data_IF_654125767097
#
_entry.id   IF_654125767097
#
_cell.length_a   1.000
_cell.length_b   1.000
_cell.length_c   1.000
_cell.angle_alpha   90.00
_cell.angle_beta   90.00
_cell.angle_gamma   90.00
#
_symmetry.space_group_name_H-M   'P 1'
#
loop_
_entity.id
_entity.type
_entity.pdbx_description
1 polymer ?
#
# COMPACT_ATOMS: atom_id res chain seq x y z
N UNK A 1 9.24 -16.97 -9.34
CA UNK A 1 7.81 -15.73 -9.62
C UNK A 1 7.67 -15.55 -8.56
N UNK A 2 6.75 -15.51 -7.73
CA UNK A 2 6.43 -15.21 -6.75
C UNK A 2 6.74 -13.91 -5.64
N UNK A 3 7.73 -14.51 -5.81
CA UNK A 3 9.18 -13.77 -4.45
C UNK A 3 9.10 -12.04 -5.12
N UNK A 4 9.92 -12.47 -6.19
CA UNK A 4 9.98 -10.78 -6.60
C UNK A 4 8.83 -9.89 -7.52
N UNK A 5 8.02 -10.55 -7.80
CA UNK A 5 6.55 -9.87 -8.08
C UNK A 5 5.85 -9.43 -6.68
N UNK A 6 6.33 -10.19 -5.71
CA UNK A 6 5.34 -9.77 -4.42
C UNK A 6 5.79 -8.71 -3.64
N UNK A 7 7.41 -8.43 -3.61
CA UNK A 7 7.74 -7.61 -3.02
C UNK A 7 7.84 -6.43 -4.24
N UNK A 8 7.87 -6.31 -5.37
CA UNK A 8 7.27 -5.05 -5.98
C UNK A 8 5.87 -4.78 -5.41
N UNK A 9 5.35 -5.67 -5.46
CA UNK A 9 3.89 -5.74 -5.36
C UNK A 9 3.85 -4.30 -3.96
N UNK A 10 4.32 -4.42 -2.82
CA UNK A 10 4.26 -4.02 -1.55
C UNK A 10 4.54 -2.59 -1.88
N UNK A 11 5.86 -2.26 -2.91
CA UNK A 11 6.69 -1.24 -2.91
C UNK A 11 5.75 -0.38 -4.01
N UNK A 12 5.11 -0.87 -5.02
CA UNK A 12 3.94 0.19 -5.91
C UNK A 12 2.97 -0.01 -4.97
N UNK A 13 2.35 -0.74 -4.45
CA UNK A 13 1.41 -0.38 -3.49
C UNK A 13 1.81 0.69 -2.36
N UNK A 14 2.51 0.71 -1.78
CA UNK A 14 2.56 1.99 -0.87
C UNK A 14 3.15 3.45 -1.98
N UNK A 15 4.14 2.95 -2.69
CA UNK A 15 3.73 4.25 -3.70
C UNK A 15 2.78 5.12 -4.48
N UNK A 16 1.40 4.01 -4.59
CA UNK A 16 0.45 4.25 -6.02
C UNK A 16 -0.57 4.65 -4.49
N UNK A 17 -0.39 4.75 -3.26
CA UNK A 17 -1.06 5.35 -2.20
C UNK A 17 -0.60 6.68 -2.07
N UNK A 18 0.35 7.14 -2.44
CA UNK A 18 0.71 8.28 -2.83
C UNK A 18 -0.34 9.41 -3.31
N UNK A 19 -0.85 9.03 -4.31
CA UNK A 19 -1.99 9.05 -5.28
C UNK A 19 -3.06 9.68 -4.75
N UNK A 20 -3.82 10.68 -3.96
CA UNK A 20 -4.70 10.78 -3.09
C UNK A 20 -5.82 10.60 -3.65
N UNK A 21 -6.96 10.09 -2.95
CA UNK A 21 -8.42 9.83 -3.23
C UNK A 21 -8.69 8.34 -2.70
N UNK A 22 -9.61 7.57 -2.90
CA UNK A 22 -10.00 6.63 -2.74
C UNK A 22 -9.92 5.12 -3.47
N UNK A 23 -9.60 6.08 -4.99
CA UNK A 23 -9.83 5.13 -6.15
C UNK A 23 -8.81 4.37 -6.19
N UNK A 24 -7.33 4.33 -6.45
CA UNK A 24 -6.47 3.33 -5.96
C UNK A 24 -6.81 2.45 -5.17
N UNK A 25 -7.15 2.90 -3.73
CA UNK A 25 -7.19 2.04 -2.48
C UNK A 25 -7.84 0.65 -3.58
N UNK A 26 -9.48 0.73 -3.91
CA UNK A 26 -10.28 -0.06 -4.50
C UNK A 26 -9.73 -1.02 -5.25
N UNK A 27 -8.82 -0.51 -6.71
CA UNK A 27 -8.18 -1.19 -6.92
C UNK A 27 -7.42 -2.25 -6.30
N UNK A 28 -6.67 -1.93 -5.31
CA UNK A 28 -5.80 -3.14 -4.60
C UNK A 28 -6.65 -3.93 -4.10
N UNK A 29 -7.87 -3.58 -3.52
CA UNK A 29 -8.86 -4.67 -2.87
C UNK A 29 -9.28 -5.53 -4.24
N UNK A 30 -9.71 -5.15 -5.28
CA UNK A 30 -10.18 -5.98 -6.12
C UNK A 30 -8.88 -6.76 -6.50
N UNK A 31 -7.69 -6.36 -6.43
CA UNK A 31 -6.70 -7.42 -6.84
C UNK A 31 -6.67 -8.02 -6.28
N UNK A 32 -6.23 -7.76 -4.70
CA UNK A 32 -6.51 -8.62 -3.85
C UNK A 32 -7.16 -9.79 -3.60
N UNK A 33 -8.34 -9.65 -3.87
CA UNK A 33 -9.54 -10.36 -3.67
C UNK A 33 -9.47 -11.72 -4.99
N UNK A 34 -9.01 -10.68 -5.93
CA UNK A 34 -8.75 -11.68 -7.20
C UNK A 34 -7.26 -12.72 -7.04
N UNK A 35 -6.78 -12.68 -5.72
CA UNK A 35 -5.20 -13.13 -5.48
C UNK A 35 -3.68 -12.97 -6.20
N UNK A 36 -4.72 -11.33 -6.86
CA UNK A 36 -3.14 -10.89 -7.78
C UNK A 36 -2.15 -10.15 -7.05
N UNK A 37 -2.37 -9.65 -6.27
CA UNK A 37 -1.28 -9.26 -4.75
C UNK A 37 -1.56 -9.53 -3.82
N UNK A 38 -0.28 -9.46 -3.23
CA UNK A 38 -0.36 -9.97 -1.19
C UNK A 38 -0.95 -9.03 -0.52
N UNK A 39 -1.50 -9.90 0.31
CA UNK A 39 -2.10 -8.53 1.48
C UNK A 39 -1.11 -7.47 1.96
N UNK A 40 0.21 -7.69 2.06
CA UNK A 40 1.27 -7.30 2.31
C UNK A 40 0.90 -5.73 1.57
N UNK A 41 0.64 -6.01 0.04
CA UNK A 41 0.40 -4.74 -0.76
C UNK A 41 -0.26 -4.17 -0.88
N UNK A 42 -1.82 -4.51 -0.61
CA UNK A 42 -3.14 -4.04 0.09
C UNK A 42 -2.39 -3.20 1.31
N UNK A 43 -1.61 -3.78 2.35
CA UNK A 43 -1.97 -3.07 3.92
C UNK A 43 -0.74 -1.98 3.62
N UNK A 44 0.50 -2.10 2.63
CA UNK A 44 1.23 -1.17 2.27
C UNK A 44 0.40 0.16 1.33
N UNK A 45 -0.62 -0.75 0.62
CA UNK A 45 -0.97 0.96 -0.20
C UNK A 45 -2.28 1.77 0.72
N UNK A 46 -3.10 0.81 1.60
CA UNK A 46 -4.24 1.32 2.31
C UNK A 46 -3.47 2.47 3.28
N UNK A 47 -1.94 1.73 4.08
CA UNK A 47 -1.55 3.14 5.35
C UNK A 47 -0.87 4.12 4.79
N UNK A 48 -0.45 4.19 3.33
CA UNK A 48 -0.05 5.06 2.98
C UNK A 48 -0.84 6.10 2.17
N UNK A 49 -2.02 5.75 2.16
CA UNK A 49 -3.67 6.21 1.73
C UNK A 49 -4.02 7.27 2.87
N UNK A 50 -3.75 8.74 2.60
CA UNK A 50 -3.66 9.61 3.42
C UNK A 50 -5.37 10.32 3.18
N UNK A 51 -6.08 9.21 2.03
CA UNK A 51 -7.67 10.00 1.82
C UNK A 51 -7.81 11.15 1.04
N UNK A 52 -8.95 11.91 1.24
CA UNK A 52 -9.35 13.07 0.02
C UNK A 52 -9.17 14.06 1.14
N UNK A 53 -8.53 13.91 2.22
CA UNK A 53 -8.52 15.13 3.20
C UNK A 53 -6.86 15.71 2.34
N UNK A 54 -5.80 14.86 1.75
CA UNK A 54 -4.84 15.52 1.07
C UNK A 54 -5.33 16.41 -0.33
N UNK A 55 -6.78 16.45 -1.03
CA UNK A 55 -6.46 17.71 -1.83
C UNK A 55 -6.61 19.06 -1.02
N UNK A 56 -7.15 19.33 -0.03
CA UNK A 56 -6.87 20.88 0.34
C UNK A 56 -6.08 20.97 1.16
N UNK A 57 -5.18 19.94 1.47
CA UNK A 57 -4.01 20.22 2.01
C UNK A 57 -2.78 20.78 1.00
N UNK A 58 -3.18 20.15 0.28
CA UNK A 58 -2.41 20.00 -1.55
C UNK A 58 -2.65 21.80 -2.10
N UNK A 59 -3.92 21.99 -2.13
CA UNK A 59 -4.02 23.15 -2.65
C UNK A 59 -3.50 24.42 -1.67
N UNK A 60 -3.42 24.32 -0.45
CA UNK A 60 -2.80 25.30 0.67
C UNK A 60 -1.90 24.94 0.50
N UNK A 61 -1.14 23.94 0.94
CA UNK A 61 0.43 24.28 1.23
C UNK A 61 1.33 22.52 0.55
N UNK A 62 1.42 23.18 -0.41
CA UNK A 62 2.38 21.84 -0.79
C UNK A 62 3.64 21.27 0.12
N UNK A 63 4.53 21.96 0.80
CA UNK A 63 4.92 21.11 1.50
C UNK A 63 4.94 20.60 2.69
N UNK A 64 3.93 21.22 3.08
CA UNK A 64 3.29 20.44 4.55
C UNK A 64 2.60 18.87 3.15
N UNK A 65 1.77 19.01 2.32
CA UNK A 65 1.16 17.49 1.80
C UNK A 65 2.79 17.00 1.55
N UNK A 66 3.24 17.23 0.62
CA UNK A 66 4.43 16.22 0.87
C UNK A 66 5.27 15.61 2.24
N UNK A 67 5.35 16.29 3.14
CA UNK A 67 6.01 15.89 4.51
C UNK A 67 4.56 15.04 5.01
N UNK A 68 3.37 15.68 4.93
CA UNK A 68 2.68 14.37 5.42
C UNK A 68 3.00 12.51 4.62
N UNK A 69 3.37 13.24 3.16
CA UNK A 69 3.44 11.80 2.04
C UNK A 69 4.41 10.83 3.00
N UNK A 70 5.37 11.61 3.46
CA UNK A 70 6.69 10.59 3.94
C UNK A 70 6.38 10.18 5.27
N UNK A 71 5.69 11.27 5.88
CA UNK A 71 5.58 10.51 7.56
C UNK A 71 4.50 9.32 7.23
N UNK A 72 3.68 9.02 5.89
CA UNK A 72 2.83 7.58 5.95
C UNK A 72 3.58 6.94 5.30
N UNK A 73 3.80 7.05 4.47
CA UNK A 73 4.29 6.21 2.93
C UNK A 73 5.31 5.34 3.59
N UNK A 74 6.43 6.15 4.19
CA UNK A 74 7.69 5.41 4.48
C UNK A 74 7.31 4.24 5.83
N UNK A 75 6.45 4.62 6.59
CA UNK A 75 6.10 3.67 7.55
C UNK A 75 5.09 2.57 6.99
N UNK A 76 4.46 2.70 6.17
CA UNK A 76 3.64 2.18 5.73
C UNK A 76 4.08 0.84 4.69
N UNK A 77 5.33 1.63 4.25
CA UNK A 77 6.28 1.01 3.41
C UNK A 77 7.22 -0.44 4.48
N UNK A 78 7.66 -0.05 5.34
CA UNK A 78 8.35 -0.66 6.72
C UNK A 78 7.37 -2.04 6.86
N UNK A 79 6.16 -1.02 7.29
CA UNK A 79 5.02 -2.22 7.67
C UNK A 79 4.61 -3.38 6.51
N UNK A 80 4.70 -3.23 5.07
CA UNK A 80 4.16 -3.78 4.35
C UNK A 80 5.27 -5.08 4.01
N UNK A 81 6.45 -4.33 3.70
CA UNK A 81 7.85 -5.42 3.92
C UNK A 81 8.00 -6.01 5.26
N UNK A 82 7.63 -5.58 6.19
CA UNK A 82 7.42 -6.75 7.26
C UNK A 82 6.73 -7.92 7.50
N UNK A 83 5.49 -7.54 6.67
CA UNK A 83 4.34 -8.10 7.10
C UNK A 83 4.40 -9.23 5.43
N UNK A 84 4.99 -8.85 4.03
CA UNK A 84 5.27 -9.38 3.24
C UNK A 84 6.02 -10.38 3.84
N UNK A 85 7.33 -10.25 4.51
CA UNK A 85 8.60 -11.36 5.20
C UNK A 85 7.52 -12.15 5.71
N UNK A 86 6.92 -12.06 6.72
CA UNK A 86 6.02 -12.88 8.02
C UNK A 86 4.85 -13.28 6.86
N UNK A 87 4.33 -13.00 6.15
CA UNK A 87 3.74 -13.70 4.54
C UNK A 87 4.83 -15.42 4.30
N UNK A 88 5.53 -15.10 3.70
CA UNK A 88 6.68 -15.79 3.29
C UNK A 88 7.54 -16.87 4.05
N UNK A 89 7.30 -16.34 5.33
CA UNK A 89 8.23 -17.18 5.98
C UNK A 89 7.18 -17.83 6.96
N UNK A 90 6.14 -17.87 7.21
CA UNK A 90 4.79 -18.57 8.03
C UNK A 90 3.90 -18.97 7.09
N UNK A 91 4.43 -19.18 5.52
CA UNK A 91 3.39 -19.88 4.65
C UNK A 91 1.76 -19.07 4.35
N UNK A 92 1.37 -18.55 5.55
CA UNK A 92 0.21 -17.68 5.76
C UNK A 92 -0.63 -17.93 4.01
N UNK A 93 -1.41 -18.67 4.22
CA UNK A 93 -2.62 -18.47 2.84
C UNK A 93 -3.06 -16.76 2.99
N UNK A 94 -2.54 -16.28 1.42
CA UNK A 94 -3.31 -15.05 1.66
C UNK A 94 -4.21 -14.69 1.83
N UNK A 95 -4.89 -14.33 2.81
CA UNK A 95 -6.14 -14.55 3.57
C UNK A 95 -7.90 -14.85 2.62
N UNK A 96 -7.17 -14.89 1.49
CA UNK A 96 -8.74 -15.37 1.20
C UNK A 96 -8.86 -15.84 0.03
N UNK A 97 -7.98 -17.03 -0.03
CA UNK A 97 -8.70 -18.29 -0.79
C UNK A 97 -7.88 -18.99 -1.89
N UNK A 98 -6.63 -18.76 -1.89
CA UNK A 98 -5.82 -20.41 -2.76
C UNK A 98 -5.27 -20.96 -1.42
#
# INVERSE_FOLDING_TARGET
MLLTAGLACVIIGGLVGLIPGCGPQIIFVTLFIHGLVPFAALLANAASQDGDARFPLLALDRPSALWTSLITTIPALALGLLVYWLETRMGLPGWLGV
#
